data_IF_640144355132
#
_entry.id   IF_640144355132
#
_cell.length_a   1.000
_cell.length_b   1.000
_cell.length_c   1.000
_cell.angle_alpha   90.00
_cell.angle_beta   90.00
_cell.angle_gamma   90.00
#
_symmetry.space_group_name_H-M   'P 1'
#
loop_
_entity.id
_entity.type
_entity.pdbx_description
1 polymer ?
#
# COMPACT_ATOMS: atom_id res chain seq x y z
N UNK A 1 -1.35 4.61 -14.39
CA UNK A 1 -0.55 4.00 -13.87
C UNK A 1 0.78 4.67 -13.15
N UNK A 2 0.77 4.65 -12.03
CA UNK A 2 2.08 4.96 -11.06
C UNK A 2 3.01 4.19 -10.82
N UNK A 3 4.12 4.13 -11.84
CA UNK A 3 5.31 3.00 -11.56
C UNK A 3 6.05 3.27 -9.97
N UNK A 4 5.37 2.81 -9.42
CA UNK A 4 6.10 2.40 -7.88
C UNK A 4 7.66 2.13 -8.55
N UNK A 5 8.78 3.31 -8.60
CA UNK A 5 9.84 2.76 -8.24
C UNK A 5 10.05 2.27 -7.18
N UNK A 6 10.71 0.86 -7.56
CA UNK A 6 11.27 0.09 -6.48
C UNK A 6 12.33 1.11 -5.81
N UNK A 7 12.87 1.31 -4.79
CA UNK A 7 13.84 1.89 -3.80
C UNK A 7 14.98 1.63 -4.33
N UNK A 8 15.63 2.28 -4.97
CA UNK A 8 17.28 1.94 -5.37
C UNK A 8 17.65 1.46 -3.95
N UNK A 9 18.41 -0.03 -3.77
CA UNK A 9 18.80 -0.75 -2.99
C UNK A 9 20.10 0.25 -2.63
N UNK A 10 20.80 0.85 -3.26
CA UNK A 10 21.88 1.47 -3.20
C UNK A 10 21.72 2.28 -2.02
N UNK A 11 20.52 3.33 -1.51
CA UNK A 11 20.39 3.93 -0.19
C UNK A 11 19.98 3.61 0.81
N UNK A 12 19.85 1.86 1.06
CA UNK A 12 19.45 1.30 1.88
C UNK A 12 20.51 1.59 3.16
N UNK A 13 21.80 1.45 2.74
CA UNK A 13 22.86 1.86 3.77
C UNK A 13 22.43 3.12 3.93
N UNK A 14 22.34 4.57 3.62
CA UNK A 14 22.07 5.39 3.98
C UNK A 14 20.88 5.85 5.08
N UNK A 15 19.77 4.98 4.71
CA UNK A 15 18.47 4.85 5.68
C UNK A 15 19.00 4.47 6.74
N UNK A 16 19.75 3.20 6.66
CA UNK A 16 20.27 2.39 8.12
C UNK A 16 20.94 3.28 8.91
N UNK A 17 22.33 3.94 8.39
CA UNK A 17 22.56 5.07 9.01
C UNK A 17 21.57 6.05 9.83
N UNK A 18 20.88 7.16 8.98
CA UNK A 18 20.29 7.74 9.40
C UNK A 18 19.41 7.34 10.75
N UNK A 19 18.49 6.37 10.90
CA UNK A 19 17.99 5.76 12.28
C UNK A 19 18.75 5.58 13.13
N UNK A 20 19.94 4.87 12.78
CA UNK A 20 20.69 4.80 14.03
C UNK A 20 21.68 6.52 14.59
N UNK A 21 21.73 7.17 13.63
CA UNK A 21 21.47 8.46 13.98
C UNK A 21 20.63 9.30 15.19
N UNK A 22 19.41 8.98 14.17
CA UNK A 22 18.56 9.62 15.50
C UNK A 22 18.27 9.18 16.76
N UNK A 23 18.45 7.43 16.65
CA UNK A 23 18.18 6.91 18.17
C UNK A 23 19.29 6.82 18.85
N UNK A 24 20.73 7.66 18.30
CA UNK A 24 21.56 8.38 19.18
C UNK A 24 21.48 9.80 19.20
N UNK A 25 20.38 10.95 19.05
CA UNK A 25 19.73 11.91 18.96
C UNK A 25 20.56 12.68 18.49
N UNK A 26 21.58 11.98 17.32
CA UNK A 26 22.51 12.90 16.72
C UNK A 26 22.18 13.71 15.72
N UNK A 27 20.96 13.24 14.87
CA UNK A 27 20.50 13.58 13.65
C UNK A 27 19.58 15.23 13.74
N UNK A 28 20.26 15.73 12.93
CA UNK A 28 19.69 17.22 12.55
C UNK A 28 18.28 17.69 13.33
N UNK A 29 17.48 18.55 13.41
CA UNK A 29 16.06 18.88 13.81
C UNK A 29 15.47 18.76 11.85
N UNK A 30 15.98 19.28 11.46
CA UNK A 30 15.45 19.59 9.92
C UNK A 30 15.87 18.43 9.25
N UNK A 31 17.06 17.50 9.33
CA UNK A 31 16.99 15.47 8.95
C UNK A 31 15.65 14.99 9.34
N UNK A 32 15.70 15.30 10.60
CA UNK A 32 14.61 14.36 11.12
C UNK A 32 13.52 14.49 10.66
N UNK A 33 13.08 16.22 10.46
CA UNK A 33 11.78 16.73 9.84
C UNK A 33 11.47 16.13 8.41
N UNK A 34 12.54 16.18 7.95
CA UNK A 34 12.47 15.88 6.59
C UNK A 34 11.85 13.89 6.61
N UNK A 35 12.49 13.20 7.25
CA UNK A 35 12.56 11.77 7.54
C UNK A 35 10.96 11.71 7.53
N UNK A 36 10.43 12.29 8.63
CA UNK A 36 9.12 12.32 9.22
C UNK A 36 8.08 12.61 7.86
N UNK A 37 8.32 13.62 7.34
CA UNK A 37 7.69 14.33 6.17
C UNK A 37 8.02 12.94 5.08
N UNK A 38 8.95 12.74 4.43
CA UNK A 38 8.69 11.92 3.53
C UNK A 38 7.92 10.27 3.80
N UNK A 39 8.20 9.87 5.08
CA UNK A 39 7.00 8.97 5.89
C UNK A 39 5.69 9.58 5.78
N UNK A 40 5.47 10.46 6.01
CA UNK A 40 3.99 11.12 5.66
C UNK A 40 3.24 11.08 4.31
N UNK A 41 4.55 11.76 3.39
CA UNK A 41 4.27 11.63 2.17
C UNK A 41 4.13 9.91 1.87
N UNK A 42 4.49 9.21 1.60
CA UNK A 42 4.43 7.81 1.52
C UNK A 42 3.33 7.52 1.88
N UNK A 43 2.52 7.37 3.15
CA UNK A 43 1.52 7.42 3.70
C UNK A 43 0.84 7.87 3.00
N UNK A 44 0.71 8.93 3.16
CA UNK A 44 -0.76 9.91 2.38
C UNK A 44 -1.07 9.04 0.97
N UNK A 45 0.24 9.37 0.38
CA UNK A 45 -0.07 8.60 -1.22
C UNK A 45 -0.26 6.88 -1.41
N UNK A 46 0.29 6.64 -0.18
CA UNK A 46 -0.90 5.05 0.00
C UNK A 46 -1.92 4.79 0.03
N UNK A 47 -2.32 6.01 1.36
CA UNK A 47 -3.49 5.87 1.31
C UNK A 47 -4.84 6.59 0.24
N UNK A 48 -4.27 7.29 -0.41
CA UNK A 48 -5.12 8.00 -1.47
C UNK A 48 -4.93 6.69 -2.62
N UNK A 49 -4.02 6.06 -2.91
CA UNK A 49 -4.05 4.89 -4.29
C UNK A 49 -4.99 4.00 -3.52
N UNK A 50 -5.15 3.22 -1.96
CA UNK A 50 -6.25 2.57 -1.63
C UNK A 50 -7.46 3.01 -1.25
N UNK A 51 -7.65 4.44 -1.18
CA UNK A 51 -8.98 5.08 -1.62
C UNK A 51 -9.75 5.19 -3.29
N UNK A 52 -8.73 5.32 -4.02
CA UNK A 52 -9.44 5.36 -5.30
C UNK A 52 -9.31 3.55 -5.95
N UNK A 53 -8.45 2.52 -5.23
CA UNK A 53 -9.08 1.23 -5.34
C UNK A 53 -9.97 0.91 -4.91
N UNK A 54 -11.10 1.51 -3.75
CA UNK A 54 -11.52 0.76 -2.90
C UNK A 54 -13.03 1.37 -3.62
N UNK A 55 -12.87 2.43 -4.10
CA UNK A 55 -13.89 2.75 -4.92
C UNK A 55 -14.56 2.71 -6.04
N UNK A 56 -13.53 2.21 -6.68
CA UNK A 56 -13.71 0.80 -8.00
C UNK A 56 -14.83 -0.54 -7.40
N UNK A 57 -13.48 -0.86 -6.26
CA UNK A 57 -13.96 -1.84 -5.79
C UNK A 57 -15.61 -2.49 -5.43
N UNK A 58 -15.75 -1.02 -4.71
CA UNK A 58 -17.22 -0.79 -4.32
C UNK A 58 -18.20 -0.82 -5.37
N UNK A 59 -17.75 -0.32 -6.19
CA UNK A 59 -18.78 -0.17 -7.92
C UNK A 59 -18.92 -1.31 -8.26
N UNK A 60 -17.92 -2.41 -8.08
CA UNK A 60 -17.81 -3.98 -8.50
C UNK A 60 -18.90 -4.46 -7.77
N UNK A 61 -18.89 -4.24 -6.26
CA UNK A 61 -19.88 -5.13 -5.46
C UNK A 61 -21.29 -4.60 -5.86
N UNK A 62 -21.90 -3.64 -6.06
CA UNK A 62 -22.42 -3.64 -6.49
C UNK A 62 -23.04 -3.69 -7.44
N UNK A 63 -22.14 -3.28 -8.78
CA UNK A 63 -22.37 -4.70 -9.73
C UNK A 63 -23.02 -6.18 -9.94
N UNK A 64 -22.24 -6.48 -9.04
CA UNK A 64 -22.00 -8.28 -9.41
C UNK A 64 -22.97 -8.31 -7.71
N UNK A 65 -23.70 -7.31 -6.85
CA UNK A 65 -24.24 -8.09 -5.63
C UNK A 65 -23.49 -8.83 -4.51
N UNK A 66 -22.25 -8.66 -4.90
CA UNK A 66 -21.18 -9.41 -3.78
C UNK A 66 -20.12 -8.73 -3.29
N UNK A 67 -19.93 -8.71 -1.92
CA UNK A 67 -18.66 -8.31 -1.86
C UNK A 67 -17.18 -8.92 -1.94
N UNK A 68 -16.36 -7.89 -1.98
CA UNK A 68 -15.21 -8.07 -2.63
C UNK A 68 -14.37 -9.24 -1.38
N UNK A 69 -14.80 -9.33 -0.79
CA UNK A 69 -14.05 -10.46 0.17
C UNK A 69 -14.62 -11.62 -0.22
N UNK A 70 -15.73 -11.63 -0.45
CA UNK A 70 -16.37 -12.69 -0.87
C UNK A 70 -16.04 -13.73 -2.24
N UNK A 71 -15.91 -12.30 -3.78
CA UNK A 71 -15.63 -12.67 -4.51
C UNK A 71 -14.28 -13.02 -4.89
N UNK A 72 -12.84 -12.45 -3.75
CA UNK A 72 -11.71 -12.95 -4.02
C UNK A 72 -11.55 -14.46 -3.26
N UNK A 73 -12.52 -15.11 -2.30
CA UNK A 73 -12.15 -16.35 -1.86
C UNK A 73 -13.02 -17.07 -2.91
N UNK A 74 -13.95 -16.91 -3.44
CA UNK A 74 -14.40 -17.85 -4.81
C UNK A 74 -13.30 -17.99 -6.09
N UNK A 75 -12.54 -16.74 -6.25
CA UNK A 75 -11.80 -17.03 -7.27
C UNK A 75 -10.52 -17.12 -6.81
N UNK A 76 -10.00 -16.88 -5.68
CA UNK A 76 -8.83 -18.27 -5.34
C UNK A 76 -9.10 -19.54 -5.31
N UNK A 77 -10.49 -19.78 -4.70
CA UNK A 77 -10.97 -21.52 -5.47
C UNK A 77 -11.28 -22.03 -6.34
N UNK A 78 -11.16 -20.89 -7.81
CA UNK A 78 -10.73 -21.12 -8.96
C UNK A 78 -12.92 -21.35 -9.13
N UNK A 79 -13.25 -20.39 -8.17
CA UNK A 79 -14.73 -20.94 -8.35
C UNK A 79 -14.98 -19.65 -9.49
N UNK A 80 -14.96 -18.19 -9.88
CA UNK A 80 -15.20 -17.48 -10.90
C UNK A 80 -14.69 -17.99 -12.31
N UNK A 81 -15.58 -16.96 -12.83
CA UNK A 81 -15.29 -17.02 -14.17
C UNK A 81 -14.32 -15.97 -15.01
N UNK A 82 -13.43 -16.80 -15.75
CA UNK A 82 -12.23 -16.35 -16.22
C UNK A 82 -12.72 -14.97 -17.32
N UNK A 83 -13.65 -14.45 -16.85
CA UNK A 83 -13.91 -13.20 -17.62
C UNK A 83 -13.30 -11.99 -17.68
N UNK A 84 -12.97 -10.96 -18.37
CA UNK A 84 -12.02 -10.14 -18.33
C UNK A 84 -12.33 -9.25 -16.72
N UNK A 85 -13.70 -9.06 -16.41
CA UNK A 85 -14.05 -8.19 -15.21
C UNK A 85 -13.90 -8.92 -14.31
N UNK A 86 -13.77 -10.20 -13.74
CA UNK A 86 -13.36 -11.20 -12.57
C UNK A 86 -11.57 -11.00 -12.33
N UNK A 87 -10.96 -11.08 -14.24
CA UNK A 87 -9.56 -10.49 -13.53
C UNK A 87 -8.93 -9.32 -13.20
N UNK A 88 -10.01 -8.66 -13.64
CA UNK A 88 -9.80 -7.14 -13.18
C UNK A 88 -10.14 -6.61 -12.10
N UNK A 89 -11.23 -7.44 -11.96
CA UNK A 89 -11.74 -6.90 -9.81
C UNK A 89 -10.29 -7.84 -9.35
N UNK A 90 -10.28 -8.71 -9.21
CA UNK A 90 -9.05 -9.68 -8.84
C UNK A 90 -7.92 -9.23 -8.58
N UNK A 91 -7.75 -8.18 -9.70
CA UNK A 91 -6.27 -8.02 -9.59
C UNK A 91 -6.56 -6.52 -8.56
N UNK A 92 -7.35 -5.76 -8.76
CA UNK A 92 -7.97 -4.49 -7.59
C UNK A 92 -8.13 -5.20 -6.37
N UNK A 93 -8.45 -5.79 -6.01
CA UNK A 93 -8.28 -6.55 -4.56
C UNK A 93 -6.98 -6.81 -3.91
N UNK A 94 -6.62 -7.99 -5.31
CA UNK A 94 -5.14 -8.24 -4.60
C UNK A 94 -4.17 -6.84 -4.41
N UNK A 95 -4.45 -5.91 -5.07
CA UNK A 95 -3.78 -4.51 -5.06
C UNK A 95 -3.91 -3.58 -3.88
N UNK A 96 -5.40 -3.87 -3.64
CA UNK A 96 -5.83 -3.25 -2.13
C UNK A 96 -5.35 -3.57 -1.11
N UNK A 97 -4.99 -5.22 -1.39
CA UNK A 97 -4.46 -5.90 0.24
C UNK A 97 -3.24 -5.36 0.34
N UNK A 98 -2.02 -5.73 -0.89
CA UNK A 98 -0.88 -4.98 -0.79
C UNK A 98 -0.67 -3.64 -0.32
N UNK A 99 -1.43 -2.98 -0.35
CA UNK A 99 -1.27 -1.45 0.46
C UNK A 99 -1.91 -1.29 1.53
N UNK A 100 -2.94 -2.00 2.08
CA UNK A 100 -3.43 -2.28 3.51
C UNK A 100 -2.42 -2.77 4.32
N UNK A 101 -1.83 -3.62 3.59
CA UNK A 101 -0.84 -4.29 3.89
C UNK A 101 0.66 -3.65 4.48
N UNK A 102 0.87 -2.70 3.47
CA UNK A 102 2.25 -1.92 3.21
C UNK A 102 1.99 -0.77 4.71
N UNK A 103 0.24 -0.06 4.86
CA UNK A 103 -0.06 0.62 5.23
C UNK A 103 -0.18 0.48 7.14
N UNK A 104 -0.43 -1.05 7.00
CA UNK A 104 -0.12 -1.43 8.34
C UNK A 104 1.04 -1.46 8.91
N UNK A 105 2.13 -1.55 8.11
CA UNK A 105 3.51 -2.04 8.98
C UNK A 105 3.56 0.19 9.46
N UNK A 106 3.39 0.80 8.88
CA UNK A 106 3.32 2.28 9.23
C UNK A 106 3.45 2.75 10.82
N UNK A 107 1.73 1.69 10.38
CA UNK A 107 1.10 2.54 11.55
C UNK A 107 1.59 1.36 13.19
N UNK A 108 2.47 0.06 12.70
CA UNK A 108 2.86 -0.77 13.76
C UNK A 108 4.38 0.02 14.17
N UNK A 109 4.96 0.75 13.26
CA UNK A 109 5.96 1.64 13.42
C UNK A 109 6.00 2.61 13.94
N UNK A 110 4.78 4.00 14.18
CA UNK A 110 4.61 4.74 14.67
C UNK A 110 4.07 4.52 16.49
N UNK A 111 4.30 3.39 16.86
CA UNK A 111 3.69 3.27 18.46
C UNK A 111 5.00 2.73 18.99
#
# INVERSE_FOLDING_TARGET
MTIQTLPNTKYAKGVRWLAELYEKKQVSSLTAQTLNKAVEYEVSQSQAQLTEIEKVLTDYEKQFNMSTIEFFKRYQAGQTDDSAESMEWASLAQMAEGIRKRLALFSEISE
#
